data_IF_534359728387
#
_entry.id   IF_534359728387
#
_cell.length_a   1.000
_cell.length_b   1.000
_cell.length_c   1.000
_cell.angle_alpha   90.00
_cell.angle_beta   90.00
_cell.angle_gamma   90.00
#
_symmetry.space_group_name_H-M   'P 1'
#
loop_
_entity.id
_entity.type
_entity.pdbx_description
1 polymer ?
#
# COMPACT_ATOMS: atom_id res chain seq x y z
N UNK A 1 5.64 15.54 -21.45
CA UNK A 1 4.23 14.63 -21.83
C UNK A 1 4.89 13.19 -21.89
N UNK A 2 4.94 12.47 -20.83
CA UNK A 2 5.20 11.10 -20.59
C UNK A 2 4.03 9.90 -21.69
N UNK A 3 4.76 9.47 -22.38
CA UNK A 3 3.85 8.20 -22.86
C UNK A 3 3.10 7.10 -22.43
N UNK A 4 2.26 7.26 -21.71
CA UNK A 4 1.42 6.20 -21.03
C UNK A 4 1.75 5.07 -21.58
N UNK A 5 2.75 4.51 -20.60
CA UNK A 5 3.07 2.61 -20.71
C UNK A 5 1.84 2.57 -20.82
N UNK A 6 1.60 1.37 -21.87
CA UNK A 6 0.40 1.11 -22.72
C UNK A 6 0.83 -0.38 -22.82
N UNK A 7 -0.34 -1.73 -22.40
CA UNK A 7 0.15 -2.78 -22.74
C UNK A 7 -1.10 -3.84 -23.41
N UNK A 8 -1.10 -4.24 -24.81
CA UNK A 8 -2.13 -4.20 -25.47
C UNK A 8 -2.95 -3.59 -25.54
N UNK A 9 -2.77 -2.07 -26.02
CA UNK A 9 -3.32 -1.03 -26.18
C UNK A 9 -4.32 -0.60 -24.73
N UNK A 10 -4.05 -1.27 -23.78
CA UNK A 10 -4.89 -0.53 -22.52
C UNK A 10 -3.73 0.02 -21.67
N UNK A 11 -4.30 1.01 -20.76
CA UNK A 11 -3.59 1.73 -20.21
C UNK A 11 -2.60 1.03 -19.07
N UNK A 12 -1.26 1.31 -18.39
CA UNK A 12 -1.02 0.02 -17.72
C UNK A 12 -1.24 0.14 -16.05
N UNK A 13 -2.32 1.62 -16.52
CA UNK A 13 -2.37 1.56 -14.86
C UNK A 13 -3.83 0.60 -14.08
N UNK A 14 -4.73 0.56 -15.59
CA UNK A 14 -5.93 -0.46 -15.42
C UNK A 14 -5.34 -1.72 -15.23
N UNK A 15 -4.75 -1.96 -15.93
CA UNK A 15 -4.19 -3.64 -15.99
C UNK A 15 -3.40 -3.46 -14.84
N UNK A 16 -2.52 -2.64 -14.27
CA UNK A 16 -1.73 -2.90 -13.02
C UNK A 16 -3.07 -3.03 -11.30
N UNK A 17 -4.08 -2.58 -11.75
CA UNK A 17 -5.18 -2.45 -11.12
C UNK A 17 -5.91 -3.91 -10.64
N UNK A 18 -6.66 -4.19 -11.73
CA UNK A 18 -7.06 -5.34 -11.79
C UNK A 18 -6.14 -6.68 -11.63
N UNK A 19 -4.70 -6.63 -12.08
CA UNK A 19 -3.78 -7.58 -11.47
C UNK A 19 -3.87 -7.39 -10.02
N UNK A 20 -3.09 -6.18 -9.57
CA UNK A 20 -3.73 -6.20 -8.01
C UNK A 20 -4.57 -6.83 -7.35
N UNK A 21 -5.86 -6.19 -7.90
CA UNK A 21 -6.97 -6.86 -7.24
C UNK A 21 -7.17 -8.30 -7.22
N UNK A 22 -7.29 -8.58 -8.20
CA UNK A 22 -6.89 -10.16 -8.47
C UNK A 22 -5.84 -10.81 -7.23
N UNK A 23 -4.68 -10.94 -7.62
CA UNK A 23 -3.52 -10.98 -6.78
C UNK A 23 -4.04 -10.79 -5.19
N UNK A 24 -4.22 -9.76 -4.42
CA UNK A 24 -4.49 -9.47 -3.27
C UNK A 24 -5.66 -10.65 -3.03
N UNK A 25 -6.61 -10.45 -3.49
CA UNK A 25 -7.70 -11.34 -3.29
C UNK A 25 -6.85 -12.72 -3.35
N UNK A 26 -6.87 -13.04 -4.66
CA UNK A 26 -6.41 -14.91 -4.90
C UNK A 26 -4.87 -15.21 -3.54
N UNK A 27 -4.36 -14.41 -3.27
CA UNK A 27 -3.55 -15.08 -2.09
C UNK A 27 -3.50 -15.39 -0.86
N UNK A 28 -4.88 -14.55 -0.62
CA UNK A 28 -5.30 -14.53 0.96
C UNK A 28 -6.48 -16.07 0.55
N UNK A 29 -7.38 -16.20 -0.37
CA UNK A 29 -7.34 -17.23 -0.16
C UNK A 29 -6.57 -18.38 -0.55
N UNK A 30 -5.67 -18.49 -1.50
CA UNK A 30 -4.80 -19.62 -1.37
C UNK A 30 -4.12 -20.11 -0.27
N UNK A 31 -3.89 -18.68 0.69
CA UNK A 31 -2.79 -18.75 1.85
C UNK A 31 -3.75 -19.26 3.14
N UNK A 32 -4.65 -19.19 3.19
CA UNK A 32 -6.14 -19.88 3.88
C UNK A 32 -6.00 -21.14 3.80
N UNK A 33 -6.43 -21.62 2.32
CA UNK A 33 -6.27 -23.19 1.56
C UNK A 33 -5.72 -23.85 1.81
N UNK A 34 -4.18 -23.47 1.92
CA UNK A 34 -2.70 -24.13 2.23
C UNK A 34 -2.84 -24.02 3.71
N UNK A 35 -3.57 -23.77 4.88
CA UNK A 35 -3.32 -24.07 6.02
C UNK A 35 -4.50 -24.74 7.00
N UNK A 36 -5.21 -24.88 6.00
CA UNK A 36 -6.61 -25.46 6.28
C UNK A 36 -6.32 -26.98 7.12
N UNK A 37 -5.54 -27.72 6.82
CA UNK A 37 -5.03 -29.32 6.95
C UNK A 37 -3.91 -28.96 7.95
N UNK A 38 -4.38 -28.52 9.34
CA UNK A 38 -3.82 -28.56 10.63
C UNK A 38 -2.80 -29.85 10.68
N UNK A 39 -3.06 -30.91 10.14
CA UNK A 39 -2.29 -32.25 10.34
C UNK A 39 -0.99 -31.90 9.49
N UNK A 40 -1.10 -31.48 8.29
CA UNK A 40 0.06 -31.45 7.07
C UNK A 40 0.72 -30.22 7.39
N UNK A 41 0.80 -29.48 8.40
CA UNK A 41 1.35 -28.14 7.62
C UNK A 41 2.66 -28.00 7.32
N UNK A 42 3.05 -26.95 6.23
CA UNK A 42 4.20 -26.79 6.04
C UNK A 42 4.96 -25.79 6.85
N UNK A 43 6.88 -25.74 7.04
CA UNK A 43 6.80 -24.47 7.46
C UNK A 43 7.11 -23.31 7.24
N UNK A 44 6.34 -22.47 7.39
CA UNK A 44 5.80 -20.82 6.96
C UNK A 44 6.94 -20.37 6.38
N UNK A 45 8.20 -20.61 7.52
CA UNK A 45 9.09 -19.45 6.92
C UNK A 45 10.24 -20.10 5.91
N UNK A 46 9.89 -21.32 5.51
CA UNK A 46 10.43 -22.05 3.96
C UNK A 46 9.81 -21.40 3.29
N UNK A 47 8.55 -21.17 3.02
CA UNK A 47 7.34 -20.31 2.20
C UNK A 47 7.83 -18.54 2.23
N UNK A 48 8.51 -18.37 3.29
CA UNK A 48 8.52 -16.96 3.15
C UNK A 48 9.91 -16.66 2.55
N UNK A 49 11.25 -17.64 2.20
CA UNK A 49 12.40 -17.34 2.09
C UNK A 49 12.29 -17.84 0.36
N UNK A 50 11.36 -18.89 0.09
CA UNK A 50 11.48 -19.15 -1.48
C UNK A 50 10.68 -18.03 -2.05
N UNK A 51 9.66 -17.37 -1.25
CA UNK A 51 8.90 -16.13 -2.19
C UNK A 51 9.90 -14.70 -1.89
N UNK A 52 10.80 -14.74 -1.45
CA UNK A 52 11.68 -14.04 -1.56
C UNK A 52 13.20 -14.01 -2.71
N UNK A 53 13.04 -15.29 -2.55
CA UNK A 53 13.93 -16.10 -3.47
C UNK A 53 13.49 -16.18 -4.67
N UNK A 54 12.21 -15.93 -5.14
CA UNK A 54 11.43 -15.96 -6.48
C UNK A 54 11.49 -14.60 -6.69
N UNK A 55 11.17 -13.93 -6.04
CA UNK A 55 10.79 -12.29 -6.02
C UNK A 55 12.34 -11.98 -6.51
N UNK A 56 13.49 -12.48 -5.95
CA UNK A 56 14.63 -11.80 -6.51
C UNK A 56 15.13 -12.05 -7.91
N UNK A 57 14.56 -13.42 -8.45
CA UNK A 57 15.29 -14.06 -9.92
C UNK A 57 14.27 -12.98 -10.59
N UNK A 58 13.40 -12.67 -10.83
CA UNK A 58 12.34 -12.03 -11.11
C UNK A 58 12.94 -10.53 -11.25
N UNK A 59 13.09 -10.34 -10.74
CA UNK A 59 14.03 -8.61 -10.63
C UNK A 59 14.90 -8.55 -10.66
N UNK A 60 15.91 -9.34 -10.36
CA UNK A 60 17.19 -9.37 -11.48
C UNK A 60 17.03 -9.37 -12.97
N UNK A 61 16.03 -10.07 -13.47
CA UNK A 61 15.84 -10.47 -14.97
C UNK A 61 14.88 -9.52 -14.98
N UNK A 62 14.01 -8.82 -14.97
CA UNK A 62 13.35 -7.50 -15.16
C UNK A 62 14.49 -6.43 -14.99
N UNK A 63 15.85 -6.30 -13.95
CA UNK A 63 16.69 -5.38 -13.99
C UNK A 63 17.43 -5.04 -15.27
N UNK A 64 17.89 -6.59 -15.82
CA UNK A 64 18.76 -6.84 -17.02
C UNK A 64 18.15 -6.62 -18.08
N UNK A 65 16.41 -7.06 -18.33
CA UNK A 65 15.95 -6.89 -19.27
C UNK A 65 15.72 -4.80 -19.23
N UNK A 66 15.67 -4.14 -18.46
CA UNK A 66 15.45 -3.16 -18.25
C UNK A 66 16.72 -2.39 -18.55
N UNK A 67 18.03 -2.61 -18.67
CA UNK A 67 18.71 -1.99 -18.92
C UNK A 67 18.71 -2.50 -19.99
N UNK A 68 19.14 -3.39 -21.18
CA UNK A 68 19.35 -3.62 -22.00
C UNK A 68 18.47 -2.49 -22.87
N UNK A 69 17.01 -2.48 -22.65
CA UNK A 69 16.25 -1.56 -23.25
C UNK A 69 17.05 -0.14 -23.59
N UNK A 70 17.79 0.21 -21.96
CA UNK A 70 18.23 1.68 -22.03
C UNK A 70 19.51 1.93 -23.08
N UNK A 71 20.36 1.20 -22.43
CA UNK A 71 21.60 0.89 -22.75
C UNK A 71 22.33 0.06 -24.26
N UNK A 72 21.25 -0.75 -24.75
CA UNK A 72 21.28 -1.54 -25.66
C UNK A 72 22.52 -3.09 -25.59
N UNK A 73 22.99 -3.03 -24.04
CA UNK A 73 23.53 -4.15 -23.61
C UNK A 73 23.41 -4.55 -22.45
N UNK A 74 23.22 -5.55 -22.24
CA UNK A 74 23.90 -6.57 -20.78
C UNK A 74 25.18 -5.80 -20.05
N UNK A 75 25.40 -5.39 -19.09
CA UNK A 75 26.66 -5.00 -18.53
C UNK A 75 26.60 -5.98 -16.75
N UNK A 76 27.04 -6.94 -16.85
CA UNK A 76 26.93 -7.62 -15.27
C UNK A 76 27.69 -6.59 -14.37
N UNK A 77 28.92 -5.88 -14.36
CA UNK A 77 29.24 -4.87 -13.80
C UNK A 77 28.46 -3.92 -13.46
N UNK A 78 27.93 -3.34 -14.07
CA UNK A 78 26.81 -2.47 -14.01
C UNK A 78 25.64 -2.40 -13.04
N UNK A 79 25.29 -4.20 -12.78
CA UNK A 79 24.49 -4.31 -12.38
C UNK A 79 24.57 -4.51 -11.05
N UNK A 80 25.86 -5.55 -10.85
CA UNK A 80 26.71 -5.52 -9.81
C UNK A 80 26.56 -4.26 -9.16
N UNK A 81 27.48 -2.78 -9.87
CA UNK A 81 27.82 -1.64 -8.88
C UNK A 81 26.22 -1.32 -8.66
N UNK A 82 25.25 -1.14 -9.26
CA UNK A 82 23.73 -0.34 -8.96
C UNK A 82 23.36 -1.46 -7.73
N UNK A 83 23.55 -2.96 -7.49
CA UNK A 83 23.06 -3.50 -6.50
C UNK A 83 23.88 -3.42 -5.28
N UNK A 84 24.81 -3.49 -5.59
CA UNK A 84 25.96 -3.13 -4.36
C UNK A 84 26.55 -1.60 -4.00
N UNK A 85 25.28 -0.86 -4.68
CA UNK A 85 25.43 0.87 -4.21
C UNK A 85 25.65 0.83 -2.79
N UNK A 86 26.24 1.94 -2.60
CA UNK A 86 26.73 2.47 -1.03
C UNK A 86 25.65 2.60 -0.10
N UNK A 87 24.40 3.16 -0.74
CA UNK A 87 23.64 2.96 -0.09
C UNK A 87 21.93 1.72 0.39
N UNK A 88 22.22 0.86 -0.28
CA UNK A 88 21.76 -0.23 -0.83
C UNK A 88 22.08 -0.90 0.59
N UNK A 89 22.53 -0.72 1.90
CA UNK A 89 22.32 -1.47 3.13
C UNK A 89 21.35 -0.68 3.69
N UNK A 90 21.02 0.00 3.60
CA UNK A 90 19.56 1.11 4.29
C UNK A 90 18.71 -0.24 3.85
N UNK A 91 18.53 -0.74 2.68
CA UNK A 91 17.45 -1.57 2.74
C UNK A 91 17.52 -2.98 3.13
N UNK A 92 18.14 -3.21 4.13
CA UNK A 92 18.07 -4.38 5.13
C UNK A 92 17.26 -4.02 6.26
N UNK A 93 16.99 -2.91 6.66
CA UNK A 93 15.93 -2.54 7.85
C UNK A 93 14.56 -3.23 7.13
N UNK A 94 14.17 -2.32 6.50
CA UNK A 94 13.14 -2.88 5.60
C UNK A 94 12.84 -4.33 4.90
N UNK A 95 13.92 -4.95 4.93
CA UNK A 95 13.63 -6.40 4.26
C UNK A 95 13.79 -7.50 5.30
N UNK A 96 14.36 -7.18 6.85
CA UNK A 96 14.09 -7.61 8.27
C UNK A 96 12.66 -7.68 8.49
N UNK A 97 12.28 -6.37 8.35
CA UNK A 97 10.97 -6.06 8.70
C UNK A 97 9.75 -6.38 8.00
N UNK A 98 9.99 -6.78 6.92
CA UNK A 98 9.14 -7.62 5.54
C UNK A 98 8.81 -9.01 5.99
N UNK A 99 9.98 -9.63 6.05
CA UNK A 99 10.25 -10.82 6.63
C UNK A 99 9.57 -11.48 7.98
N UNK A 100 9.59 -10.42 8.97
CA UNK A 100 8.57 -10.77 9.68
C UNK A 100 7.53 -10.49 9.69
N UNK A 101 6.92 -9.21 9.18
CA UNK A 101 5.67 -9.32 8.68
C UNK A 101 5.17 -10.40 7.76
N UNK A 102 5.98 -10.98 6.78
CA UNK A 102 5.12 -11.94 6.27
C UNK A 102 4.97 -13.36 7.05
N UNK A 103 5.64 -13.63 7.93
CA UNK A 103 5.97 -14.76 8.71
C UNK A 103 4.42 -14.62 9.64
N UNK A 104 4.58 -13.47 10.16
CA UNK A 104 3.37 -13.09 11.10
C UNK A 104 1.78 -13.15 9.91
N UNK A 105 1.61 -12.75 8.78
CA UNK A 105 0.75 -13.04 8.08
C UNK A 105 -0.02 -14.45 7.74
N UNK A 106 0.77 -14.95 7.82
CA UNK A 106 1.20 -16.74 7.95
C UNK A 106 0.35 -16.83 9.18
N UNK A 107 1.07 -16.70 10.27
CA UNK A 107 0.14 -16.81 11.42
C UNK A 107 -1.21 -16.59 11.52
N UNK A 108 -1.40 -14.90 11.27
CA UNK A 108 -2.58 -14.64 11.34
C UNK A 108 -3.69 -15.12 10.14
N UNK A 109 -3.46 -15.88 9.30
CA UNK A 109 -4.47 -15.99 8.31
C UNK A 109 -4.21 -17.87 8.56
N UNK A 110 -3.59 -18.47 9.64
CA UNK A 110 -4.06 -20.13 9.38
C UNK A 110 -4.59 -19.82 11.10
N UNK A 111 -4.96 -18.79 12.11
CA UNK A 111 -5.44 -18.76 13.08
C UNK A 111 -7.20 -18.01 12.88
N UNK A 112 -7.08 -17.01 11.79
CA UNK A 112 -8.01 -16.18 11.28
C UNK A 112 -8.73 -16.41 10.48
N UNK A 113 -10.11 -16.67 9.82
CA UNK A 113 -11.05 -16.89 8.73
C UNK A 113 -10.26 -15.88 7.77
N UNK A 114 -10.57 -15.70 6.16
CA UNK A 114 -10.11 -15.12 5.29
C UNK A 114 -10.67 -13.67 5.50
N UNK A 115 -11.93 -14.05 5.63
CA UNK A 115 -12.67 -12.49 5.36
C UNK A 115 -12.24 -11.74 6.88
N UNK A 116 -12.23 -12.30 8.04
CA UNK A 116 -12.02 -10.94 9.12
C UNK A 116 -10.38 -10.77 8.85
N UNK A 117 -9.57 -11.82 8.06
CA UNK A 117 -7.96 -11.40 8.14
C UNK A 117 -8.42 -10.51 7.51
N UNK A 118 -8.79 -10.61 6.00
CA UNK A 118 -8.56 -9.39 4.86
C UNK A 118 -9.10 -7.93 5.67
N UNK A 119 -10.10 -8.11 6.03
CA UNK A 119 -10.72 -6.52 6.82
C UNK A 119 -10.35 -6.19 7.85
N UNK A 120 -9.48 -6.96 8.69
CA UNK A 120 -8.35 -6.44 10.05
C UNK A 120 -6.96 -5.95 9.49
N UNK A 121 -6.70 -6.94 8.40
CA UNK A 121 -5.27 -6.15 7.86
C UNK A 121 -5.41 -4.99 7.19
N UNK A 122 -6.52 -4.69 7.01
CA UNK A 122 -6.36 -3.28 6.58
C UNK A 122 -6.28 -2.11 7.48
N UNK A 123 -6.02 -2.24 8.76
CA UNK A 123 -5.45 -1.14 9.75
C UNK A 123 -4.04 -1.00 9.70
N UNK A 124 -3.24 -1.85 8.53
CA UNK A 124 -2.26 -1.46 7.70
C UNK A 124 -2.34 -0.01 7.29
N UNK A 125 -3.13 0.53 6.63
CA UNK A 125 -3.27 2.04 5.85
C UNK A 125 -3.64 3.16 7.54
N UNK A 126 -3.96 2.66 8.42
CA UNK A 126 -3.83 3.75 9.79
C UNK A 126 -2.38 3.59 9.70
N UNK A 127 -1.97 2.25 10.43
CA UNK A 127 -0.25 2.02 11.07
C UNK A 127 0.75 3.37 10.02
N UNK A 128 0.28 2.87 8.77
CA UNK A 128 1.52 3.37 7.13
C UNK A 128 0.96 5.16 7.44
N UNK A 129 -0.19 5.67 7.68
CA UNK A 129 -0.39 6.78 7.92
C UNK A 129 0.26 7.67 8.89
N UNK A 130 0.80 6.86 10.14
CA UNK A 130 1.01 7.38 11.52
C UNK A 130 2.29 7.43 11.40
N UNK A 131 2.86 6.36 10.60
CA UNK A 131 4.24 6.15 10.32
C UNK A 131 4.77 7.40 9.59
N UNK A 132 4.20 7.59 8.54
CA UNK A 132 4.06 8.64 7.43
C UNK A 132 4.02 10.26 7.82
N UNK A 133 3.42 10.20 8.86
CA UNK A 133 3.47 11.67 9.99
C UNK A 133 4.37 11.90 10.60
N UNK A 134 4.64 10.87 11.43
CA UNK A 134 6.05 10.92 11.85
C UNK A 134 7.46 10.75 11.30
N UNK A 135 7.95 9.99 10.57
CA UNK A 135 9.16 9.32 9.99
C UNK A 135 9.31 10.63 8.66
N UNK A 136 8.05 10.61 8.11
CA UNK A 136 8.34 11.86 7.02
C UNK A 136 7.71 13.33 6.52
N UNK A 137 7.11 13.29 8.54
CA UNK A 137 6.43 14.59 8.19
C UNK A 137 5.81 14.74 7.32
N UNK A 138 4.95 14.27 7.07
CA UNK A 138 3.90 14.88 5.92
C UNK A 138 2.10 14.82 6.74
N UNK A 139 1.58 16.16 5.88
CA UNK A 139 0.46 16.84 6.96
C UNK A 139 -0.64 16.02 5.94
N UNK A 140 -1.93 15.44 6.89
CA UNK A 140 -2.82 14.51 6.18
C UNK A 140 -3.75 15.76 6.71
N UNK A 141 -5.05 16.01 5.73
CA UNK A 141 -5.63 16.38 5.11
C UNK A 141 -6.75 15.82 6.74
N UNK A 142 -8.01 16.86 6.97
CA UNK A 142 -9.12 16.25 8.24
C UNK A 142 -9.81 15.09 7.70
N UNK A 143 -10.21 15.20 6.30
CA UNK A 143 -11.08 13.47 5.48
C UNK A 143 -10.43 12.51 5.74
N UNK A 144 -8.88 12.51 5.39
CA UNK A 144 -8.39 11.46 6.01
C UNK A 144 -8.02 11.10 7.61
N UNK A 145 -7.54 11.76 8.15
CA UNK A 145 -7.77 11.64 9.44
C UNK A 145 -9.08 11.31 10.22
N UNK A 146 -10.30 11.57 9.62
CA UNK A 146 -11.90 11.13 10.17
C UNK A 146 -11.60 9.53 9.21
N UNK A 147 -11.49 9.67 8.03
CA UNK A 147 -11.39 8.07 7.31
C UNK A 147 -10.07 7.15 8.18
N UNK A 148 -8.95 7.48 9.11
CA UNK A 148 -8.46 6.54 10.34
C UNK A 148 -9.46 6.07 11.22
N UNK A 149 -9.97 7.27 11.82
CA UNK A 149 -11.09 6.99 12.56
C UNK A 149 -11.76 5.89 12.18
N UNK A 150 -12.49 6.25 11.35
CA UNK A 150 -13.96 5.13 10.54
C UNK A 150 -13.13 3.50 10.09
N UNK A 151 -12.23 4.06 9.73
CA UNK A 151 -11.14 2.37 9.74
C UNK A 151 -11.34 1.56 11.17
N UNK A 152 -10.96 2.22 11.93
CA UNK A 152 -10.53 1.77 13.46
C UNK A 152 -12.14 1.26 13.58
N UNK A 153 -12.84 2.07 13.91
CA UNK A 153 -13.79 1.56 14.50
C UNK A 153 -14.81 0.49 13.04
N UNK A 154 -14.59 0.46 12.39
CA UNK A 154 -15.08 -0.80 11.15
C UNK A 154 -14.31 -2.27 11.36
N UNK A 155 -12.93 -1.95 11.90
CA UNK A 155 -12.28 -2.74 12.51
C UNK A 155 -12.25 -3.56 13.65
N UNK A 156 -12.87 -2.95 14.69
CA UNK A 156 -13.27 -2.76 16.09
C UNK A 156 -14.71 -4.14 15.68
N UNK A 157 -15.70 -3.38 14.93
CA UNK A 157 -16.95 -3.99 14.58
C UNK A 157 -16.84 -5.34 14.34
N UNK A 158 -15.77 -5.57 13.31
CA UNK A 158 -15.75 -6.91 12.83
C UNK A 158 -15.38 -7.91 13.40
N UNK A 159 -13.92 -7.38 14.66
CA UNK A 159 -13.93 -8.03 15.57
C UNK A 159 -14.79 -8.21 16.74
N UNK A 160 -15.97 -8.04 16.92
CA UNK A 160 -17.14 -8.61 17.90
C UNK A 160 -17.45 -9.99 18.00
N UNK A 161 -17.05 -10.31 19.37
CA UNK A 161 -17.58 -11.82 18.79
C UNK A 161 -19.38 -11.97 18.94
N UNK A 162 -19.42 -13.04 17.84
CA UNK A 162 -21.36 -12.81 17.45
C UNK A 162 -21.35 -13.47 18.96
N UNK A 163 -22.32 -12.75 19.57
CA UNK A 163 -23.46 -13.92 20.74
C UNK A 163 -23.68 -15.68 20.33
N UNK A 164 -23.15 -16.01 20.58
CA UNK A 164 -23.62 -17.26 20.16
C UNK A 164 -23.29 -17.57 21.35
N UNK A 165 -24.96 -17.26 22.85
CA UNK A 165 -25.21 -18.10 23.90
C UNK A 165 -25.25 -19.17 24.14
N UNK A 166 -24.33 -19.68 24.63
CA UNK A 166 -23.83 -21.56 25.14
C UNK A 166 -22.77 -21.37 25.84
N UNK A 167 -22.97 -22.63 26.65
CA UNK A 167 -22.29 -22.52 27.64
C UNK A 167 -20.41 -22.66 26.69
N UNK A 168 -19.70 -22.00 27.35
CA UNK A 168 -18.52 -22.21 27.69
C UNK A 168 -17.60 -23.53 27.81
N UNK A 169 -17.30 -24.48 26.88
CA UNK A 169 -16.33 -25.50 26.42
C UNK A 169 -15.09 -25.59 26.35
N UNK A 170 -14.48 -26.50 26.51
CA UNK A 170 -12.52 -25.93 26.63
C UNK A 170 -12.77 -25.96 25.11
N UNK A 171 -13.31 -26.33 24.56
CA UNK A 171 -13.20 -26.47 22.79
C UNK A 171 -13.53 -25.04 22.58
N UNK A 172 -14.02 -24.40 23.11
CA UNK A 172 -14.31 -22.82 23.35
C UNK A 172 -13.11 -21.87 23.67
N UNK A 173 -12.47 -21.82 24.73
CA UNK A 173 -11.03 -21.35 25.47
C UNK A 173 -9.82 -21.79 24.11
N UNK A 174 -9.89 -22.43 23.50
CA UNK A 174 -8.57 -22.83 22.82
C UNK A 174 -8.72 -21.83 20.87
N UNK A 175 -10.35 -22.01 20.69
CA UNK A 175 -10.43 -21.17 19.45
C UNK A 175 -10.38 -19.68 19.77
N UNK A 176 -10.76 -18.75 21.12
CA UNK A 176 -10.77 -18.01 21.40
C UNK A 176 -9.14 -17.41 21.69
N UNK A 177 -8.41 -18.34 22.13
CA UNK A 177 -6.63 -18.26 22.36
C UNK A 177 -6.11 -18.04 20.72
N UNK A 178 -6.23 -19.02 19.81
CA UNK A 178 -5.80 -18.87 18.31
C UNK A 178 -6.48 -17.70 18.07
N UNK A 179 -7.86 -17.16 18.02
CA UNK A 179 -7.87 -15.95 17.63
C UNK A 179 -7.65 -15.02 18.20
N UNK A 180 -7.44 -14.58 19.43
CA UNK A 180 -6.66 -13.56 19.77
C UNK A 180 -4.97 -13.30 19.59
N UNK A 181 -4.35 -14.84 19.35
CA UNK A 181 -3.10 -14.97 19.09
C UNK A 181 -3.18 -14.48 17.84
N UNK A 182 -3.92 -14.45 16.90
CA UNK A 182 -4.25 -14.35 14.93
C UNK A 182 -4.23 -13.08 15.19
N UNK A 183 -5.59 -12.16 15.97
CA UNK A 183 -5.49 -10.77 15.92
C UNK A 183 -4.32 -9.91 16.48
N UNK A 184 -3.61 -10.56 17.28
CA UNK A 184 -2.26 -9.94 17.81
C UNK A 184 -1.15 -9.87 16.95
N UNK A 185 -1.48 -11.06 15.88
CA UNK A 185 -0.34 -11.71 14.86
C UNK A 185 -0.71 -10.49 13.58
N UNK A 186 -1.90 -10.12 13.39
CA UNK A 186 -2.13 -9.23 12.74
C UNK A 186 -2.04 -8.01 12.46
N UNK A 187 -2.46 -7.44 14.09
CA UNK A 187 -1.94 -6.04 14.77
C UNK A 187 -0.29 -5.86 14.60
N UNK A 188 0.51 -6.36 14.88
CA UNK A 188 1.97 -6.53 15.26
C UNK A 188 1.64 -7.00 13.51
N UNK A 189 1.83 -7.29 12.58
CA UNK A 189 2.27 -7.32 11.27
C UNK A 189 1.72 -6.10 10.57
N UNK A 190 0.50 -5.42 10.38
CA UNK A 190 0.42 -4.12 10.18
C UNK A 190 1.10 -3.02 11.01
N UNK A 191 1.60 -3.23 12.09
CA UNK A 191 2.30 -1.71 12.62
C UNK A 191 4.08 -2.36 11.57
N UNK A 192 4.53 -3.27 11.67
CA UNK A 192 5.74 -3.45 11.49
C UNK A 192 5.57 -3.16 9.62
N UNK A 193 4.22 -3.70 9.02
CA UNK A 193 4.20 -3.31 7.71
C UNK A 193 4.36 -1.28 7.49
N UNK A 194 3.29 -0.79 8.46
CA UNK A 194 3.80 0.92 8.29
C UNK A 194 4.86 1.12 8.34
N UNK A 195 5.86 0.42 9.26
CA UNK A 195 7.10 1.49 10.01
C UNK A 195 8.08 1.05 8.37
N UNK A 196 7.85 -0.50 7.91
CA UNK A 196 8.93 -1.05 6.74
C UNK A 196 7.98 -0.09 5.33
N UNK A 197 7.19 0.05 4.96
CA UNK A 197 6.70 0.63 3.93
C UNK A 197 7.21 2.17 4.12
N UNK A 198 7.11 2.91 4.86
CA UNK A 198 7.47 4.27 5.22
C UNK A 198 8.83 4.15 4.97
N UNK A 199 9.84 3.53 5.88
CA UNK A 199 10.93 3.31 5.79
C UNK A 199 11.78 3.19 4.01
N UNK A 200 11.31 2.16 3.22
CA UNK A 200 11.22 1.68 2.11
C UNK A 200 10.81 2.90 1.06
N UNK A 201 9.80 3.61 1.33
CA UNK A 201 9.70 4.80 0.77
C UNK A 201 10.59 5.96 0.48
N UNK A 202 10.72 6.06 1.99
CA UNK A 202 11.91 7.22 2.06
C UNK A 202 13.24 7.29 1.57
N UNK A 203 13.54 5.68 1.78
CA UNK A 203 15.11 4.99 0.64
C UNK A 203 15.18 5.41 -0.87
N UNK A 204 13.53 4.89 -1.51
CA UNK A 204 12.75 5.38 -3.11
C UNK A 204 13.62 6.44 -3.39
N UNK A 205 12.60 7.23 -2.97
CA UNK A 205 12.31 8.97 -3.21
C UNK A 205 14.32 9.67 -2.61
N UNK A 206 14.61 8.83 -2.12
CA UNK A 206 16.11 9.67 -1.76
C UNK A 206 17.18 9.63 -3.11
N UNK A 207 16.62 8.49 -3.76
CA UNK A 207 17.32 8.22 -5.25
C UNK A 207 17.22 8.15 -6.12
N UNK A 208 18.19 7.95 -7.54
CA UNK A 208 18.21 8.07 -8.74
C UNK A 208 18.12 6.82 -9.25
N UNK A 209 18.14 5.49 -8.43
CA UNK A 209 17.97 4.27 -8.52
C UNK A 209 16.73 3.66 -9.18
N UNK A 210 16.55 2.59 -10.34
CA UNK A 210 15.48 2.13 -10.56
C UNK A 210 14.91 1.51 -9.83
N UNK A 211 13.59 1.34 -9.75
CA UNK A 211 12.20 0.92 -9.07
C UNK A 211 12.84 -0.92 -8.73
N UNK A 212 13.39 -1.36 -10.55
CA UNK A 212 13.90 -2.44 -9.96
C UNK A 212 14.77 -3.00 -9.01
N UNK A 213 16.47 -1.92 -9.56
CA UNK A 213 17.35 -2.59 -8.68
C UNK A 213 17.29 -2.08 -7.42
N UNK A 214 16.36 -1.25 -6.75
CA UNK A 214 15.92 -1.59 -5.05
C UNK A 214 14.94 -2.65 -4.92
N UNK A 215 14.57 -3.14 -5.93
CA UNK A 215 13.55 -4.86 -5.68
C UNK A 215 14.40 -5.75 -5.43
N UNK A 216 15.30 -5.55 -6.22
CA UNK A 216 16.54 -6.50 -6.40
C UNK A 216 17.17 -6.57 -5.06
N UNK A 217 18.09 -5.17 -4.31
CA UNK A 217 17.71 -4.80 -3.47
C UNK A 217 17.64 -5.47 -1.80
N UNK A 218 16.39 -5.03 -2.22
CA UNK A 218 15.22 -5.46 -0.85
C UNK A 218 15.16 -6.76 -0.75
N UNK A 219 14.83 -7.91 -2.23
CA UNK A 219 14.72 -9.19 -1.91
C UNK A 219 16.10 -9.90 -1.72
N UNK A 220 17.02 -9.48 -2.17
CA UNK A 220 18.80 -10.01 -1.55
C UNK A 220 18.48 -9.76 -0.23
N UNK A 221 18.15 -9.06 0.24
CA UNK A 221 18.65 -8.51 1.58
C UNK A 221 17.60 -9.13 2.79
N UNK A 222 16.16 -9.89 2.26
CA UNK A 222 15.28 -10.46 2.93
C UNK A 222 15.64 -11.65 2.78
N UNK A 223 16.33 -12.16 2.06
CA UNK A 223 17.28 -13.46 2.15
C UNK A 223 18.21 -14.26 3.44
N UNK A 224 18.59 -13.01 4.02
CA UNK A 224 19.79 -12.92 5.25
C UNK A 224 18.19 -12.95 6.53
N UNK A 225 17.72 -12.12 6.64
CA UNK A 225 16.72 -12.59 7.78
C UNK A 225 15.76 -13.86 7.73
N UNK A 226 15.41 -14.05 6.31
CA UNK A 226 14.48 -15.10 5.98
C UNK A 226 14.85 -16.43 6.34
N UNK A 227 16.41 -16.84 6.06
CA UNK A 227 17.37 -17.77 6.16
C UNK A 227 17.63 -17.75 7.92
N UNK A 228 18.10 -16.73 8.13
CA UNK A 228 18.60 -17.04 10.03
C UNK A 228 16.93 -16.41 10.69
N UNK A 229 16.27 -15.26 10.40
CA UNK A 229 14.73 -15.79 11.43
C UNK A 229 14.33 -16.50 11.45
N UNK A 230 13.80 -16.83 10.07
CA UNK A 230 12.96 -17.92 9.83
C UNK A 230 13.61 -18.76 9.40
N UNK A 231 13.66 -19.59 8.52
CA UNK A 231 14.09 -21.33 8.82
C UNK A 231 15.17 -21.72 10.11
N UNK A 232 16.11 -21.21 10.17
CA UNK A 232 17.09 -21.35 11.23
C UNK A 232 16.63 -21.39 12.59
N UNK A 233 16.20 -20.07 12.97
CA UNK A 233 15.73 -20.14 14.12
C UNK A 233 13.87 -20.38 14.73
N UNK A 234 13.47 -19.99 13.93
CA UNK A 234 12.18 -20.34 14.17
C UNK A 234 11.86 -21.79 13.74
N UNK A 235 11.89 -22.50 12.70
CA UNK A 235 11.70 -23.84 12.03
C UNK A 235 12.72 -24.60 11.96
N UNK A 236 13.58 -24.40 12.65
CA UNK A 236 14.82 -25.13 12.26
C UNK A 236 15.25 -26.36 12.33
N UNK A 237 14.95 -26.74 14.03
CA UNK A 237 14.68 -28.18 14.47
C UNK A 237 14.11 -29.09 13.33
N UNK A 238 12.59 -28.70 13.32
CA UNK A 238 11.85 -29.28 12.05
C UNK A 238 12.02 -29.49 10.62
N UNK A 239 13.04 -28.36 10.22
CA UNK A 239 13.59 -28.63 9.08
C UNK A 239 14.69 -29.36 8.96
N UNK A 240 15.44 -29.67 10.14
CA UNK A 240 16.22 -30.20 10.01
C UNK A 240 15.96 -32.21 10.26
N UNK A 241 14.52 -32.10 10.91
CA UNK A 241 14.14 -33.68 11.05
C UNK A 241 13.36 -33.74 9.95
N UNK A 242 12.55 -33.43 9.27
CA UNK A 242 11.48 -33.32 8.09
C UNK A 242 11.60 -33.04 6.98
N UNK A 243 12.99 -32.15 6.89
CA UNK A 243 13.56 -31.08 5.74
C UNK A 243 12.79 -30.01 5.06
N UNK A 244 13.63 -29.37 4.48
CA UNK A 244 13.34 -28.10 3.97
C UNK A 244 11.43 -27.98 2.81
N UNK A 245 11.55 -28.98 2.25
CA UNK A 245 10.38 -29.26 1.80
C UNK A 245 9.17 -29.84 2.16
N UNK A 246 9.19 -30.02 3.42
CA UNK A 246 7.75 -31.18 4.12
C UNK A 246 6.52 -30.16 4.16
N UNK A 247 5.82 -31.14 3.67
CA UNK A 247 4.46 -31.08 3.01
C UNK A 247 4.00 -29.90 2.61
N UNK A 248 5.07 -30.10 0.87
CA UNK A 248 4.76 -28.95 0.01
C UNK A 248 4.02 -29.34 -1.01
N UNK A 249 2.63 -28.97 -1.22
CA UNK A 249 1.73 -29.07 -2.42
C UNK A 249 1.74 -28.32 -3.73
N UNK A 250 1.10 -28.49 -4.40
CA UNK A 250 0.63 -27.35 -5.57
C UNK A 250 0.63 -26.08 -4.70
N UNK A 251 -0.76 -26.18 -4.30
CA UNK A 251 -1.39 -25.13 -3.14
C UNK A 251 -0.50 -24.07 -2.58
N UNK A 252 0.61 -24.68 -2.15
CA UNK A 252 1.88 -23.89 -1.32
C UNK A 252 2.66 -23.48 -2.23
N UNK A 253 2.87 -24.11 -3.70
CA UNK A 253 3.41 -23.76 -4.40
C UNK A 253 3.01 -22.39 -5.41
N UNK A 254 1.98 -22.16 -5.26
CA UNK A 254 1.06 -21.50 -5.59
C UNK A 254 1.00 -20.17 -4.64
N UNK A 255 0.91 -20.69 -3.58
CA UNK A 255 0.83 -19.28 -2.39
C UNK A 255 2.50 -18.74 -2.56
N UNK A 256 3.66 -19.82 -2.60
CA UNK A 256 4.89 -18.86 -3.13
C UNK A 256 4.82 -18.04 -3.90
N UNK A 257 4.39 -18.47 -5.54
CA UNK A 257 4.30 -17.59 -6.45
C UNK A 257 3.71 -16.46 -6.42
N UNK A 258 2.19 -16.78 -6.05
CA UNK A 258 1.17 -15.50 -5.81
C UNK A 258 2.25 -14.07 -5.20
N UNK A 259 2.93 -14.66 -3.79
CA UNK A 259 3.51 -13.84 -2.93
C UNK A 259 4.38 -12.94 -3.21
N UNK A 260 5.27 -14.01 -4.36
CA UNK A 260 6.56 -13.40 -4.97
C UNK A 260 5.92 -12.32 -6.24
N UNK A 261 4.73 -12.62 -7.14
CA UNK A 261 3.97 -11.89 -7.58
C UNK A 261 3.55 -10.62 -7.36
N UNK A 262 2.84 -10.77 -6.28
CA UNK A 262 2.36 -9.22 -5.48
C UNK A 262 3.42 -8.17 -4.87
N UNK A 263 4.56 -9.15 -4.36
CA UNK A 263 5.49 -8.01 -3.95
C UNK A 263 5.96 -7.46 -5.05
N UNK A 264 6.11 -7.86 -6.29
CA UNK A 264 6.46 -6.90 -7.87
C UNK A 264 5.38 -6.33 -7.97
N UNK A 265 4.02 -6.67 -8.16
CA UNK A 265 3.14 -6.19 -8.21
C UNK A 265 2.59 -4.70 -7.50
N UNK A 266 2.92 -5.27 -6.25
CA UNK A 266 3.03 -3.75 -5.55
C UNK A 266 3.82 -2.74 -5.54
N UNK A 267 5.07 -3.42 -6.17
CA UNK A 267 6.48 -2.17 -6.98
C UNK A 267 5.61 -0.96 -7.57
N UNK A 268 5.19 -2.35 -9.26
CA UNK A 268 4.43 -1.39 -9.99
C UNK A 268 3.63 -0.86 -9.67
N UNK A 269 2.83 -0.72 -8.84
CA UNK A 269 1.43 -0.25 -8.50
C UNK A 269 2.08 1.12 -8.13
N UNK A 270 2.96 1.12 -6.83
CA UNK A 270 3.76 2.59 -6.22
C UNK A 270 4.23 3.19 -7.48
N UNK A 271 4.64 2.71 -8.59
CA UNK A 271 5.68 3.65 -10.06
C UNK A 271 4.33 4.13 -10.65
N UNK A 272 3.45 3.13 -11.36
CA UNK A 272 2.57 3.86 -12.16
C UNK A 272 1.21 4.16 -11.56
N UNK A 273 0.41 3.65 -10.44
CA UNK A 273 -0.78 4.18 -10.33
C UNK A 273 -0.90 4.81 -9.35
N UNK A 274 -2.02 5.91 -9.38
CA UNK A 274 -2.39 6.62 -8.58
C UNK A 274 -3.17 6.11 -7.26
N UNK A 275 -2.80 6.95 -5.84
CA UNK A 275 -3.22 6.15 -4.84
C UNK A 275 -5.13 6.02 -4.52
N UNK A 276 -5.48 6.53 -5.36
CA UNK A 276 -7.29 6.42 -5.34
C UNK A 276 -7.67 5.16 -6.02
N UNK A 277 -6.53 4.51 -7.06
CA UNK A 277 -7.03 3.31 -7.91
C UNK A 277 -6.35 2.14 -7.22
N UNK A 278 -5.20 2.51 -6.17
CA UNK A 278 -4.96 1.61 -5.04
C UNK A 278 -5.75 1.19 -4.24
N UNK A 279 -6.79 2.20 -3.76
CA UNK A 279 -7.91 1.73 -2.76
C UNK A 279 -8.80 1.57 -3.62
N UNK A 280 -9.64 1.30 -4.82
CA UNK A 280 -10.21 0.81 -5.60
C UNK A 280 -9.93 -0.86 -5.77
N UNK A 281 -8.61 -0.93 -6.05
CA UNK A 281 -7.82 -2.53 -6.32
C UNK A 281 -8.47 -3.11 -5.02
N UNK A 282 -8.34 -2.53 -3.71
CA UNK A 282 -8.05 -2.92 -2.34
C UNK A 282 -9.92 -3.30 -2.27
N UNK A 283 -10.44 -2.36 -2.00
CA UNK A 283 -12.16 -2.72 -1.98
C UNK A 283 -12.62 -3.46 -2.38
N UNK A 284 -12.60 -3.76 -4.15
CA UNK A 284 -12.68 -4.88 -4.96
C UNK A 284 -12.17 -6.00 -4.22
N UNK A 285 -10.85 -6.04 -3.77
CA UNK A 285 -10.55 -7.47 -3.30
C UNK A 285 -10.81 -7.58 -1.80
N UNK A 286 -11.29 -7.03 -1.21
CA UNK A 286 -11.81 -7.14 0.21
C UNK A 286 -13.16 -7.99 -0.22
N UNK A 287 -14.01 -7.03 -1.01
CA UNK A 287 -15.01 -7.98 -1.36
C UNK A 287 -15.34 -9.39 -1.89
N UNK A 288 -14.52 -9.63 -2.77
CA UNK A 288 -13.76 -10.72 -3.90
C UNK A 288 -13.52 -11.50 -2.81
N UNK A 289 -12.12 -11.79 -1.46
CA UNK A 289 -12.12 -12.51 -0.27
C UNK A 289 -13.19 -12.30 0.49
N UNK A 290 -14.19 -11.76 0.89
CA UNK A 290 -15.70 -11.84 1.28
C UNK A 290 -16.26 -13.11 0.54
N UNK A 291 -16.95 -13.02 -0.18
CA UNK A 291 -17.49 -13.55 -1.24
C UNK A 291 -17.14 -15.15 -1.10
N UNK A 292 -15.84 -14.95 -1.43
CA UNK A 292 -15.17 -16.46 -1.67
C UNK A 292 -14.87 -17.08 -0.37
N UNK A 293 -14.85 -16.39 0.81
CA UNK A 293 -15.07 -17.25 1.75
C UNK A 293 -16.54 -17.61 2.84
N UNK A 294 -17.42 -16.99 2.01
CA UNK A 294 -18.90 -17.27 2.22
C UNK A 294 -19.26 -18.88 1.10
N UNK A 295 -18.17 -18.93 0.29
CA UNK A 295 -18.42 -19.88 -0.76
C UNK A 295 -17.55 -21.05 -0.61
N UNK A 296 -16.28 -20.53 -0.50
CA UNK A 296 -15.34 -21.54 -0.04
C UNK A 296 -15.10 -22.35 1.20
N UNK A 297 -15.61 -21.53 2.10
CA UNK A 297 -14.90 -21.72 3.42
C UNK A 297 -16.13 -21.78 4.76
N UNK A 298 -17.31 -21.60 3.83
CA UNK A 298 -18.49 -21.63 4.82
C UNK A 298 -18.87 -20.17 5.96
N UNK A 299 -18.27 -19.43 5.18
CA UNK A 299 -18.20 -18.53 6.51
C UNK A 299 -19.39 -18.16 6.63
N UNK A 300 -19.83 -17.58 8.05
CA UNK A 300 -20.98 -17.38 8.99
C UNK A 300 -21.25 -15.78 8.55
N UNK A 301 -22.24 -15.08 8.01
CA UNK A 301 -22.09 -13.85 7.76
C UNK A 301 -22.97 -12.73 9.10
N UNK A 302 -22.07 -12.52 9.57
CA UNK A 302 -23.06 -11.80 10.59
C UNK A 302 -23.65 -10.17 10.07
N UNK A 303 -24.57 -9.73 10.86
CA UNK A 303 -24.69 -8.50 10.63
C UNK A 303 -23.75 -7.27 10.99
N UNK A 304 -22.92 -7.42 12.13
CA UNK A 304 -21.81 -6.75 12.61
C UNK A 304 -20.43 -7.03 11.86
N UNK A 305 -20.11 -7.69 11.28
CA UNK A 305 -19.49 -7.99 10.14
C UNK A 305 -19.77 -7.44 8.76
N UNK A 306 -20.79 -7.43 8.72
CA UNK A 306 -21.21 -6.19 7.14
C UNK A 306 -21.23 -5.01 7.74
N UNK A 307 -21.89 -4.54 8.97
CA UNK A 307 -21.70 -3.29 8.96
C UNK A 307 -20.13 -2.88 9.50
N UNK A 308 -19.09 -3.71 10.11
CA UNK A 308 -17.57 -3.10 9.81
C UNK A 308 -17.02 -3.44 8.95
N UNK A 309 -17.26 -3.97 7.86
CA UNK A 309 -16.77 -4.25 6.39
C UNK A 309 -17.38 -3.09 5.69
N UNK A 310 -18.34 -2.63 5.99
CA UNK A 310 -18.73 -1.55 5.13
C UNK A 310 -17.97 -0.20 5.13
N UNK A 311 -18.19 -0.57 6.51
CA UNK A 311 -17.04 0.77 6.93
C UNK A 311 -16.11 0.97 6.42
N UNK A 312 -15.38 0.02 6.27
CA UNK A 312 -14.02 -0.09 6.29
C UNK A 312 -14.01 -0.04 4.89
N UNK A 313 -14.97 -0.58 4.17
CA UNK A 313 -14.55 -0.26 2.31
C UNK A 313 -14.63 1.62 2.39
N UNK A 314 -15.60 2.24 2.93
CA UNK A 314 -15.61 3.93 3.19
C UNK A 314 -14.46 4.39 3.52
N UNK A 315 -14.05 3.70 4.45
CA UNK A 315 -12.67 4.68 4.95
C UNK A 315 -11.40 4.31 4.14
N UNK A 316 -11.16 2.98 3.17
CA UNK A 316 -10.16 3.02 2.59
C UNK A 316 -10.67 3.71 1.00
N UNK A 317 -11.81 3.91 0.68
CA UNK A 317 -12.06 4.80 -0.57
C UNK A 317 -11.70 6.43 0.42
N UNK A 318 -12.04 6.99 1.33
CA UNK A 318 -11.84 8.31 1.80
C UNK A 318 -10.85 8.89 1.19
N UNK A 319 -9.32 7.58 2.28
CA UNK A 319 -8.39 7.64 2.32
C UNK A 319 -7.51 7.98 1.55
N UNK A 320 -8.04 6.72 -0.28
CA UNK A 320 -7.36 6.50 -1.27
C UNK A 320 -7.35 8.31 -1.77
N UNK A 321 -8.19 9.25 -1.56
CA UNK A 321 -8.55 10.42 -2.31
C UNK A 321 -7.24 11.80 -2.11
N UNK A 322 -7.00 12.41 -3.35
CA UNK A 322 -5.77 13.08 -3.15
C UNK A 322 -6.08 14.04 -2.21
N UNK A 323 -4.92 15.27 -1.42
CA UNK A 323 -5.70 16.09 -0.50
C UNK A 323 -6.00 17.13 -1.31
N UNK A 324 -7.00 18.21 -0.89
CA UNK A 324 -7.33 19.27 -2.04
C UNK A 324 -5.87 20.18 -1.71
N UNK A 325 -5.39 21.15 -2.55
CA UNK A 325 -4.28 21.77 -2.91
C UNK A 325 -4.20 22.63 -1.88
N UNK A 326 -3.41 22.82 -0.96
CA UNK A 326 -2.65 23.49 0.09
C UNK A 326 -3.22 25.47 -0.53
N UNK A 327 -3.61 26.03 0.48
CA UNK A 327 -4.05 27.42 -0.25
C UNK A 327 -2.69 27.76 0.05
N UNK A 328 -1.97 28.44 -1.32
CA UNK A 328 -0.54 29.08 -1.23
C UNK A 328 -1.33 31.12 -0.61
N UNK A 329 -1.13 31.13 0.47
CA UNK A 329 -1.01 32.07 1.23
C UNK A 329 -0.10 32.97 0.32
N UNK A 330 -0.71 33.88 -0.75
CA UNK A 330 0.73 34.88 -1.04
C UNK A 330 0.94 36.16 0.04
N UNK A 331 2.13 36.31 -0.27
CA UNK A 331 2.40 36.82 0.83
C UNK A 331 2.39 38.02 0.09
N UNK A 332 1.81 39.02 0.39
CA UNK A 332 1.85 40.30 -0.03
C UNK A 332 2.78 40.92 0.37
N UNK A 333 3.41 40.97 0.72
CA UNK A 333 4.96 41.73 1.50
C UNK A 333 5.97 41.37 -0.03
N UNK A 334 5.97 40.00 -0.83
CA UNK A 334 6.45 39.75 -1.66
C UNK A 334 6.22 40.08 -3.30
N UNK A 335 5.79 41.09 -3.39
CA UNK A 335 5.41 41.42 -4.62
C UNK A 335 6.40 42.57 -4.85
N UNK A 336 6.95 42.41 -6.44
CA UNK A 336 7.83 43.21 -6.79
C UNK A 336 7.53 44.38 -6.98
N UNK A 337 8.26 45.58 -6.33
CA UNK A 337 7.79 46.90 -6.18
C UNK A 337 8.67 47.70 -7.86
N UNK A 338 7.91 46.90 -8.73
CA UNK A 338 8.37 47.50 -10.23
C UNK A 338 7.54 47.00 -10.85
N UNK A 339 6.22 48.06 -10.90
CA UNK A 339 5.71 48.53 -12.63
C UNK A 339 5.11 49.11 -11.97
N UNK A 340 5.14 50.28 -11.74
CA UNK A 340 4.07 51.87 -11.59
C UNK A 340 4.76 53.44 -11.70
N UNK A 341 5.72 52.95 -12.32
CA UNK A 341 6.24 54.03 -12.85
C UNK A 341 6.98 54.74 -13.66
N UNK A 342 6.43 53.90 -14.92
CA UNK A 342 6.80 54.20 -16.30
C UNK A 342 5.95 53.84 -17.38
N UNK A 343 4.83 54.32 -17.06
CA UNK A 343 3.44 54.83 -18.05
C UNK A 343 3.19 55.95 -18.95
N UNK A 344 3.51 56.82 -18.24
CA UNK A 344 3.02 58.45 -17.79
C UNK A 344 3.76 59.30 -18.78
N UNK A 345 4.97 58.91 -19.19
CA UNK A 345 5.79 60.12 -20.69
C UNK A 345 5.66 58.66 -21.72
N UNK A 346 4.55 58.68 -22.50
CA UNK A 346 4.84 58.57 -24.01
C UNK A 346 3.26 58.34 -24.95
N UNK A 347 2.79 59.54 -25.02
CA UNK A 347 1.80 59.39 -26.57
C UNK A 347 1.75 60.81 -26.60
N UNK A 348 2.08 62.17 -27.13
CA UNK A 348 2.03 63.22 -28.07
C UNK A 348 1.12 62.37 -29.38
N UNK A 349 0.42 63.43 -29.98
CA UNK A 349 -0.37 63.28 -31.32
C UNK A 349 -1.27 62.22 -31.74
N UNK A 350 -2.30 62.60 -32.47
CA UNK A 350 -2.60 62.86 -33.92
C UNK A 350 -4.19 62.17 -33.47
N UNK A 351 -5.13 63.72 -34.06
CA UNK A 351 -5.91 64.05 -34.37
C UNK A 351 -7.12 63.11 -35.37
N UNK A 352 -8.58 62.47 -35.22
CA UNK A 352 -9.85 62.55 -36.03
C UNK A 352 -10.62 62.74 -35.66
N UNK A 353 -11.98 63.34 -36.29
CA UNK A 353 -13.14 63.46 -35.69
C UNK A 353 -14.34 62.24 -35.63
N UNK A 354 -15.17 62.40 -34.71
CA UNK A 354 -16.59 61.77 -35.15
C UNK A 354 -17.81 61.82 -34.36
N UNK A 355 -18.38 62.63 -34.11
CA UNK A 355 -19.66 62.86 -32.79
C UNK A 355 -20.64 61.19 -33.29
N UNK A 356 -20.67 61.38 -32.01
CA UNK A 356 -22.51 60.92 -31.46
C UNK A 356 -22.71 61.69 -29.93
N UNK A 357 -23.46 61.96 -29.98
CA UNK A 357 -24.84 62.47 -29.33
C UNK A 357 -25.02 62.26 -28.08
N UNK A 358 -24.72 63.00 -26.91
CA UNK A 358 -25.78 63.57 -25.63
C UNK A 358 -26.44 62.58 -25.21
N UNK A 359 -26.31 62.14 -24.04
CA UNK A 359 -27.85 62.56 -23.26
C UNK A 359 -27.74 62.10 -21.42
N UNK A 360 -27.56 63.44 -20.77
CA UNK A 360 -28.53 63.33 -19.45
C UNK A 360 -27.78 62.86 -18.49
N UNK A 361 -28.01 62.82 -16.82
CA UNK A 361 -28.17 64.32 -16.27
C UNK A 361 -28.35 64.44 -15.07
N UNK A 362 -28.02 65.05 -14.51
CA UNK A 362 -28.00 65.56 -12.24
C UNK A 362 -27.30 64.57 -12.15
N UNK A 363 -26.84 64.77 -10.12
CA UNK A 363 -26.58 65.90 -9.96
C UNK A 363 -26.79 65.44 -8.18
N UNK A 364 -25.89 66.14 -7.23
CA UNK A 364 -25.95 66.01 -5.89
C UNK A 364 -25.56 64.73 -5.04
N UNK A 365 -24.08 65.16 -4.19
CA UNK A 365 -23.93 65.83 -3.42
C UNK A 365 -24.52 65.27 -2.01
N UNK A 366 -23.60 64.63 -1.36
CA UNK A 366 -23.30 64.94 -0.25
C UNK A 366 -24.07 64.32 1.40
N UNK A 367 -23.25 64.35 2.74
CA UNK A 367 -23.49 64.17 3.89
C UNK A 367 -23.64 62.98 4.30
N UNK A 368 -23.03 62.66 5.23
CA UNK A 368 -22.52 62.47 6.80
C UNK A 368 -23.71 61.38 7.41
N UNK A 369 -22.40 60.23 8.23
CA UNK A 369 -22.43 59.86 9.21
C UNK A 369 -23.54 59.83 9.92
N UNK A 370 -24.06 58.57 10.86
CA UNK A 370 -23.80 58.14 12.16
C UNK A 370 -24.30 56.40 12.16
N UNK A 371 -24.14 55.62 12.26
CA UNK A 371 -23.63 55.01 13.55
C UNK A 371 -22.93 53.85 13.42
#
# INVERSE_FOLDING_TARGET
MALSATMLGIPLKYVSLVTLCIQNSTLVIIMRYSRLDKEHLYYTSTAVFLSEFTKLIICLYMAGRNQIRETGRLSISELYTQVFAPDAWKLMIPAALYTVQNNLQYVAVSMLDAATFQVTYQLKILTTALCSVIMLRTSLSGLKWSSLVLLTFGVALVQMPSDSSGSKTIVDDDASMERFVGLGAVAVACVISGIAGVYFEKVLKGSKTSVWIRNVQLSFFSLFPALIMGVWWKDGAGVWENGFFYNYNYVVLAAISCQAIGGIIVAMVVKYADNILKGFATSISIILSFLASVYLFEFIVTTTFLLGATLVLIATYMYSKPDPPKKEYMDVNKLPTQTLSKNNEEKEDDGYDSSVSTSNIRNNEKFDKNL
#
